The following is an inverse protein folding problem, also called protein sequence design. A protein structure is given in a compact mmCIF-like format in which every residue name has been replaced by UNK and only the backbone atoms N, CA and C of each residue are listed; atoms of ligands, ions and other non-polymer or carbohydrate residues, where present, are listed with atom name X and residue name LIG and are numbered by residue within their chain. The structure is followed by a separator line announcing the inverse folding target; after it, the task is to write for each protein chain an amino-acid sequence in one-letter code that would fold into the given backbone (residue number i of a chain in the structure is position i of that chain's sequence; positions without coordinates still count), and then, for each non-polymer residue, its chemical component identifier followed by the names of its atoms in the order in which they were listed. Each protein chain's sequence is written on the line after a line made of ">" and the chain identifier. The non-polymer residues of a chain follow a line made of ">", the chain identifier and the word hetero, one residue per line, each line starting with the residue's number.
data_IF_484027658542
#
_entry.id   IF_484027658542
#
_cell.length_a   1.000
_cell.length_b   1.000
_cell.length_c   1.000
_cell.angle_alpha   90.00
_cell.angle_beta   90.00
_cell.angle_gamma   90.00
#
_symmetry.space_group_name_H-M   'P 1'
#
loop_
_entity.id
_entity.type
_entity.pdbx_description
1 polymer ?
#
# COMPACT_ATOMS: atom_id res chain seq x y z
N UNK A 1 18.98 11.84 8.78
CA UNK A 1 18.01 11.04 8.31
C UNK A 1 16.58 11.35 8.49
N UNK A 2 15.94 12.88 8.35
CA UNK A 2 14.64 13.13 8.80
C UNK A 2 13.31 11.91 8.03
N UNK A 3 12.96 11.27 9.16
CA UNK A 3 11.56 10.84 9.36
C UNK A 3 10.92 11.66 9.35
N UNK A 4 9.64 11.91 8.33
CA UNK A 4 8.36 12.36 8.17
C UNK A 4 7.83 12.37 9.37
N UNK A 5 7.09 12.75 9.80
CA UNK A 5 6.21 12.78 10.82
C UNK A 5 4.42 12.14 10.39
N UNK A 6 4.00 11.89 11.04
CA UNK A 6 2.20 11.51 11.11
C UNK A 6 1.83 12.67 11.57
N UNK A 7 1.26 13.22 10.17
CA UNK A 7 0.36 14.55 10.80
C UNK A 7 0.89 16.16 10.20
N UNK A 8 1.80 15.76 9.33
CA UNK A 8 2.32 17.05 7.77
C UNK A 8 0.57 17.75 7.46
N UNK A 9 0.28 19.07 7.95
CA UNK A 9 -0.79 19.76 7.36
C UNK A 9 -0.16 19.85 5.96
N UNK A 10 -1.71 19.62 5.33
CA UNK A 10 -1.20 19.88 3.80
C UNK A 10 -2.39 20.91 3.68
N UNK A 11 -1.36 22.70 3.06
CA UNK A 11 -1.88 23.93 3.04
C UNK A 11 -1.89 23.81 1.74
N UNK A 12 -2.90 24.21 1.21
CA UNK A 12 -3.51 24.31 -0.08
C UNK A 12 -4.38 25.63 -0.53
N UNK A 13 -3.52 26.39 -1.76
CA UNK A 13 -3.81 27.73 -1.87
C UNK A 13 -4.55 27.75 -3.60
N UNK A 14 -5.52 28.58 -3.22
CA UNK A 14 -6.30 28.44 -4.99
C UNK A 14 -6.42 29.97 -5.40
N UNK A 15 -5.63 30.43 -6.19
CA UNK A 15 -5.88 31.40 -7.39
C UNK A 15 -6.70 30.96 -8.08
N UNK A 16 -7.91 31.85 -8.07
CA UNK A 16 -8.95 31.90 -9.26
C UNK A 16 -8.88 33.38 -9.75
N UNK A 17 -8.53 33.23 -11.10
CA UNK A 17 -8.44 34.12 -12.02
C UNK A 17 -10.08 33.94 -12.52
N UNK A 18 -10.99 35.28 -12.58
CA UNK A 18 -11.80 35.22 -13.40
C UNK A 18 -11.67 36.04 -14.23
N UNK A 19 -12.09 35.70 -15.48
CA UNK A 19 -12.06 36.68 -17.16
C UNK A 19 -13.49 36.76 -17.38
N UNK A 20 -13.97 37.80 -16.74
CA UNK A 20 -15.30 38.48 -17.27
C UNK A 20 -15.61 38.92 -18.46
N UNK A 21 -15.85 38.36 -19.92
CA UNK A 21 -15.83 39.41 -20.90
C UNK A 21 -17.53 39.13 -21.65
N UNK A 22 -18.34 40.08 -20.76
CA UNK A 22 -19.69 40.02 -20.87
C UNK A 22 -20.66 39.97 -19.51
N UNK A 23 -21.70 40.32 -19.80
CA UNK A 23 -22.79 40.50 -18.47
C UNK A 23 -23.63 38.95 -19.14
N UNK A 24 -23.25 38.23 -18.28
CA UNK A 24 -23.93 36.75 -18.51
C UNK A 24 -24.73 36.44 -16.79
N UNK A 25 -25.65 36.31 -16.46
CA UNK A 25 -26.54 36.32 -15.21
C UNK A 25 -26.10 35.06 -14.54
N UNK A 26 -24.83 34.53 -14.02
CA UNK A 26 -24.63 33.61 -13.08
C UNK A 26 -24.81 34.06 -11.78
N UNK A 27 -25.88 34.06 -11.28
CA UNK A 27 -26.08 33.62 -9.88
C UNK A 27 -24.99 33.74 -8.96
N UNK A 28 -25.09 34.80 -8.34
CA UNK A 28 -23.83 34.31 -6.93
C UNK A 28 -24.43 33.14 -6.13
N UNK A 29 -23.39 31.88 -6.50
CA UNK A 29 -23.62 31.21 -5.34
C UNK A 29 -23.43 29.19 -6.10
N UNK A 30 -22.24 29.94 -7.13
CA UNK A 30 -22.27 28.61 -8.00
C UNK A 30 -20.83 28.06 -7.22
N UNK A 31 -21.69 27.06 -6.41
CA UNK A 31 -20.57 25.74 -5.72
C UNK A 31 -19.87 25.02 -6.56
N UNK A 32 -18.44 24.99 -6.70
CA UNK A 32 -17.57 24.13 -7.73
C UNK A 32 -17.11 23.25 -6.52
N UNK A 33 -17.14 21.31 -6.93
CA UNK A 33 -16.35 20.66 -6.20
C UNK A 33 -15.71 20.46 -6.66
N UNK A 34 -13.96 20.76 -5.78
CA UNK A 34 -13.20 20.07 -6.18
C UNK A 34 -12.50 18.64 -5.22
N UNK A 35 -12.76 17.74 -5.93
CA UNK A 35 -12.38 16.10 -5.29
C UNK A 35 -10.52 16.08 -5.31
N UNK A 36 -10.69 16.08 -3.88
CA UNK A 36 -8.90 15.62 -3.22
C UNK A 36 -8.34 14.32 -3.23
N UNK A 37 -7.53 13.39 -3.56
CA UNK A 37 -7.21 11.94 -3.44
C UNK A 37 -6.15 12.31 -2.92
N UNK A 38 -5.84 12.39 -1.65
CA UNK A 38 -4.47 12.15 -0.42
C UNK A 38 -4.65 10.61 -0.56
N UNK A 39 -2.83 10.22 -1.23
CA UNK A 39 -2.50 9.05 -0.80
C UNK A 39 -1.19 9.39 0.20
N UNK A 40 -1.21 8.74 1.42
CA UNK A 40 -0.07 8.63 1.82
C UNK A 40 0.70 7.80 1.64
N UNK A 41 2.09 7.97 1.73
CA UNK A 41 3.28 7.42 1.75
C UNK A 41 3.04 5.57 1.52
N UNK A 42 3.87 5.23 0.22
CA UNK A 42 3.57 3.65 0.20
C UNK A 42 4.67 3.14 -0.29
N UNK A 43 5.28 2.10 0.52
CA UNK A 43 6.27 0.91 -0.72
C UNK A 43 5.27 0.29 -1.50
N UNK A 44 6.60 0.62 -2.87
CA UNK A 44 6.35 -0.23 -3.94
C UNK A 44 7.54 -1.25 -4.53
N UNK A 45 7.06 -2.29 -4.33
CA UNK A 45 8.00 -3.66 -4.11
C UNK A 45 7.80 -4.36 -5.55
N UNK A 46 8.50 -4.81 -6.77
CA UNK A 46 8.42 -5.03 -7.82
C UNK A 46 8.31 -6.91 -7.56
N UNK A 47 7.68 -7.78 -8.00
CA UNK A 47 8.17 -9.27 -7.62
C UNK A 47 7.69 -9.60 -9.02
N UNK A 48 9.10 -10.56 -9.46
CA UNK A 48 8.74 -11.25 -10.53
C UNK A 48 7.87 -12.54 -10.94
N UNK A 49 7.48 -12.75 -11.95
CA UNK A 49 7.04 -14.24 -11.78
C UNK A 49 8.05 -15.62 -11.17
N UNK A 50 7.47 -16.27 -10.45
CA UNK A 50 8.07 -17.51 -9.36
C UNK A 50 8.49 -16.60 -7.75
N UNK A 51 9.43 -17.42 -6.79
CA UNK A 51 9.95 -17.02 -5.96
C UNK A 51 10.90 -15.58 -5.80
N UNK A 52 9.82 -14.93 -5.02
CA UNK A 52 10.84 -13.64 -4.75
C UNK A 52 11.02 -14.00 -2.94
N UNK A 53 12.35 -13.51 -2.65
CA UNK A 53 12.59 -13.65 -1.53
C UNK A 53 12.59 -11.75 -0.89
N UNK A 54 11.61 -11.49 -0.03
CA UNK A 54 11.93 -10.08 0.61
C UNK A 54 11.82 -10.18 1.87
N UNK A 55 11.85 -8.68 2.58
CA UNK A 55 11.71 -8.62 4.07
C UNK A 55 11.16 -7.11 4.01
N UNK A 56 10.47 -6.66 4.65
CA UNK A 56 9.49 -5.38 4.74
C UNK A 56 10.23 -4.44 5.27
N UNK A 57 10.37 -3.21 4.93
CA UNK A 57 11.37 -2.08 5.18
C UNK A 57 11.13 -1.45 6.21
N UNK A 58 9.45 -1.27 6.90
CA UNK A 58 8.81 -0.92 8.05
C UNK A 58 7.77 -1.58 8.88
N UNK A 59 7.77 -1.47 9.76
CA UNK A 59 6.45 -1.95 10.94
C UNK A 59 5.15 -1.41 10.13
N UNK A 60 4.59 -2.31 10.12
CA UNK A 60 3.09 -2.30 9.61
C UNK A 60 2.02 -2.13 10.75
N UNK A 61 0.91 -1.14 10.72
CA UNK A 61 0.05 -1.18 11.27
C UNK A 61 -0.92 -2.42 11.77
N UNK A 62 -1.37 -2.75 10.30
CA UNK A 62 -2.10 -3.77 10.48
C UNK A 62 -1.13 -5.20 9.30
N UNK A 63 -0.51 -6.22 10.46
CA UNK A 63 0.88 -7.40 9.78
C UNK A 63 -0.17 -8.00 9.28
N UNK A 64 -1.83 -8.17 8.96
CA UNK A 64 -2.52 -9.20 8.38
C UNK A 64 -1.79 -10.05 7.11
N UNK A 65 -2.17 -10.87 7.08
CA UNK A 65 -1.18 -11.50 5.27
C UNK A 65 -2.56 -10.96 4.46
N UNK A 66 -3.82 -11.02 4.73
CA UNK A 66 -4.60 -10.09 3.76
C UNK A 66 -5.22 -8.69 3.52
N UNK A 67 -4.48 -7.84 4.71
CA UNK A 67 -4.10 -6.72 4.80
C UNK A 67 -2.81 -6.40 3.79
N UNK A 68 -1.64 -6.96 4.18
CA UNK A 68 -0.74 -7.13 3.53
C UNK A 68 -0.50 -7.56 1.75
N UNK A 69 -1.28 -8.44 1.72
CA UNK A 69 -1.15 -8.54 0.09
C UNK A 69 -2.67 -8.49 -0.62
N UNK A 70 -3.26 -7.33 -0.22
CA UNK A 70 -4.86 -7.60 -0.78
C UNK A 70 -4.43 -6.86 -1.85
N UNK A 71 -3.81 -6.32 -2.59
CA UNK A 71 -3.37 -5.77 -4.02
C UNK A 71 -3.23 -6.92 -4.88
N UNK A 72 -2.37 -7.72 -4.37
CA UNK A 72 -1.44 -8.92 -5.38
C UNK A 72 -2.19 -9.95 -4.92
N UNK A 73 -3.18 -10.15 -4.08
CA UNK A 73 -3.50 -11.74 -3.95
C UNK A 73 -4.20 -12.65 -4.82
N UNK A 74 -4.62 -12.03 -5.72
CA UNK A 74 -4.84 -12.95 -7.39
C UNK A 74 -3.51 -13.48 -7.76
N UNK A 75 -2.03 -12.77 -7.65
CA UNK A 75 -1.29 -13.35 -7.97
C UNK A 75 -0.38 -14.12 -7.12
N UNK A 76 -0.55 -14.23 -5.72
CA UNK A 76 -0.01 -14.91 -4.70
C UNK A 76 -0.35 -16.67 -4.81
N UNK A 77 0.58 -17.36 -5.29
CA UNK A 77 0.58 -18.95 -5.15
C UNK A 77 0.49 -19.41 -3.55
N UNK A 78 1.98 -19.02 -2.84
CA UNK A 78 2.63 -19.35 -1.61
C UNK A 78 3.34 -18.39 -0.86
N UNK A 79 3.49 -18.14 0.19
CA UNK A 79 3.99 -16.97 1.29
C UNK A 79 4.50 -18.48 2.25
N UNK A 80 6.24 -18.49 2.41
CA UNK A 80 6.20 -19.26 3.42
C UNK A 80 7.57 -18.00 4.27
N UNK A 81 7.33 -18.50 5.62
CA UNK A 81 8.27 -17.48 6.32
C UNK A 81 9.21 -18.89 7.21
N UNK A 82 10.41 -19.02 7.51
CA UNK A 82 11.66 -19.05 8.06
C UNK A 82 11.69 -18.72 9.49
N UNK A 83 11.18 -19.09 10.60
CA UNK A 83 11.65 -18.82 12.26
C UNK A 83 13.03 -19.00 12.68
N UNK A 84 13.82 -18.60 12.92
CA UNK A 84 15.23 -19.15 13.12
C UNK A 84 15.59 -19.04 14.77
N UNK A 85 14.70 -18.76 15.52
CA UNK A 85 13.78 -18.91 16.90
C UNK A 85 13.67 -20.47 17.35
N UNK A 86 12.40 -20.53 16.40
CA UNK A 86 11.93 -22.15 16.69
C UNK A 86 12.36 -22.83 16.05
N UNK A 87 12.77 -22.74 14.70
CA UNK A 87 13.72 -23.58 14.19
C UNK A 87 12.45 -24.44 12.67
N UNK A 88 11.16 -23.42 13.07
CA UNK A 88 9.74 -23.99 11.95
C UNK A 88 9.87 -23.51 10.49
N UNK A 89 9.18 -24.18 9.94
CA UNK A 89 8.49 -23.15 8.63
C UNK A 89 7.28 -22.59 9.27
N UNK A 90 6.50 -22.22 8.79
CA UNK A 90 5.27 -21.33 7.98
C UNK A 90 4.99 -21.07 7.09
N UNK A 91 3.43 -21.73 6.47
CA UNK A 91 3.40 -21.17 5.18
C UNK A 91 2.18 -20.37 4.79
N UNK A 92 1.72 -19.89 4.02
CA UNK A 92 0.27 -18.90 3.57
C UNK A 92 -0.10 -19.54 2.17
N UNK A 93 -1.18 -20.38 2.06
CA UNK A 93 -1.37 -20.77 0.42
C UNK A 93 -3.43 -20.42 0.44
N UNK A 94 -3.71 -19.68 -0.45
CA UNK A 94 -4.89 -19.81 -0.99
C UNK A 94 -5.73 -21.18 -0.77
N UNK A 95 -5.39 -21.84 -1.32
CA UNK A 95 -6.03 -23.11 -1.73
C UNK A 95 -5.29 -24.49 -0.23
N UNK A 96 -4.72 -23.92 0.39
CA UNK A 96 -3.99 -25.34 1.61
C UNK A 96 -4.42 -24.26 3.17
N UNK A 97 -4.18 -25.37 4.00
CA UNK A 97 -4.43 -24.75 5.24
C UNK A 97 -3.10 -23.94 5.48
N UNK A 98 -3.32 -22.39 6.17
CA UNK A 98 -2.13 -21.50 6.71
C UNK A 98 -2.54 -21.81 7.49
N UNK A 99 -0.80 -22.03 7.84
CA UNK A 99 -0.09 -21.09 9.47
C UNK A 99 0.66 -20.25 9.72
N UNK A 100 0.86 -19.15 8.51
CA UNK A 100 1.63 -17.79 8.15
C UNK A 100 0.48 -16.85 7.93
N UNK A 101 -0.31 -15.86 9.31
CA UNK A 101 -1.26 -15.12 8.88
C UNK A 101 -1.27 -13.79 9.22
N UNK A 102 0.41 -13.44 9.32
CA UNK A 102 1.02 -12.58 9.74
C UNK A 102 2.52 -12.04 8.78
N UNK A 103 2.63 -10.54 8.60
CA UNK A 103 4.01 -10.48 7.58
C UNK A 103 4.65 -9.51 8.36
N UNK A 104 5.91 -9.28 9.16
CA UNK A 104 6.07 -8.23 10.15
C UNK A 104 7.52 -7.84 9.88
N UNK A 105 8.22 -6.84 10.09
CA UNK A 105 9.19 -6.37 10.13
C UNK A 105 10.13 -7.26 10.52
N UNK A 106 11.84 -7.25 10.10
CA UNK A 106 12.43 -7.99 10.69
C UNK A 106 12.77 -9.53 10.31
N UNK A 107 11.44 -10.09 9.55
CA UNK A 107 11.60 -11.29 8.64
C UNK A 107 11.52 -11.47 7.53
N UNK A 108 12.09 -12.67 6.69
CA UNK A 108 12.46 -12.89 5.34
C UNK A 108 11.19 -13.71 5.01
N UNK A 109 10.76 -13.26 3.75
CA UNK A 109 9.37 -14.18 3.47
C UNK A 109 9.61 -14.63 1.72
N UNK A 110 9.51 -15.58 1.43
CA UNK A 110 9.71 -16.25 0.28
C UNK A 110 8.12 -16.25 -0.32
N UNK A 111 7.97 -15.19 -0.80
CA UNK A 111 6.64 -15.10 -1.87
C UNK A 111 6.83 -15.40 -3.33
N UNK A 112 5.60 -16.55 -3.74
CA UNK A 112 5.58 -17.37 -4.92
C UNK A 112 4.52 -16.39 -5.42
N UNK A 113 4.67 -15.47 -7.05
CA UNK A 113 3.88 -15.43 -7.30
C UNK A 113 3.57 -15.64 -9.17
N UNK A 114 2.54 -15.98 -9.36
CA UNK A 114 2.24 -16.16 -11.12
C UNK A 114 2.61 -15.47 -11.76
N UNK A 115 3.00 -14.13 -12.12
CA UNK A 115 3.12 -13.28 -13.11
C UNK A 115 3.94 -12.15 -12.32
N UNK A 116 4.82 -11.06 -13.10
CA UNK A 116 5.61 -9.92 -12.81
C UNK A 116 4.54 -9.00 -11.66
N UNK A 117 4.13 -8.78 -11.01
CA UNK A 117 3.46 -8.07 -9.86
C UNK A 117 3.88 -6.67 -9.57
N UNK A 118 3.54 -5.63 -9.40
CA UNK A 118 3.91 -4.05 -8.19
C UNK A 118 3.16 -4.63 -7.14
N UNK A 119 3.83 -4.49 -6.26
CA UNK A 119 3.06 -4.87 -4.73
C UNK A 119 3.30 -3.49 -3.84
N UNK A 120 2.05 -2.82 -3.92
CA UNK A 120 1.74 -1.86 -2.68
C UNK A 120 1.48 -2.10 -1.86
N UNK A 121 2.44 -1.21 -0.67
CA UNK A 121 2.30 -1.18 1.04
C UNK A 121 2.15 0.03 1.57
N UNK A 122 0.68 -0.54 1.95
CA UNK A 122 0.26 1.49 2.87
C UNK A 122 1.34 1.28 4.31
N UNK A 123 1.68 2.46 4.18
CA UNK A 123 2.16 3.25 5.73
C UNK A 123 1.57 3.59 6.68
N UNK A 124 0.08 4.11 6.26
CA UNK A 124 -0.61 4.61 7.93
C UNK A 124 -0.41 3.94 9.15
#
# INVERSE_FOLDING_TARGET
>A
IEGGFSGDMIDFYFDYSCSCVGSYPYESGATTIFNIEVSTGGYQIQLYGGWNLIGIPFIPEDPSIDVMLYNIMDYVESVWAYDGETGFWSSYSSSAPSDLNEILDGKGYWIKVSADVLWYLDIE
#
